data_IF_531659981505
#
_entry.id   IF_531659981505
#
_cell.length_a   1.000
_cell.length_b   1.000
_cell.length_c   1.000
_cell.angle_alpha   90.00
_cell.angle_beta   90.00
_cell.angle_gamma   90.00
#
_symmetry.space_group_name_H-M   'P 1'
#
loop_
_entity.id
_entity.type
_entity.pdbx_description
1 polymer ?
#
# COMPACT_ATOMS: atom_id res chain seq x y z
N UNK A 1 -24.24 26.38 -43.20
CA UNK A 1 -24.69 27.24 -41.59
C UNK A 1 -25.10 26.19 -41.01
N UNK A 2 -24.60 25.51 -39.37
CA UNK A 2 -23.59 26.02 -39.10
C UNK A 2 -23.66 26.49 -37.75
N UNK A 3 -24.23 25.77 -36.73
CA UNK A 3 -23.99 25.56 -35.10
C UNK A 3 -24.35 24.48 -34.47
N UNK A 4 -23.77 23.42 -34.28
CA UNK A 4 -22.50 23.21 -33.51
C UNK A 4 -23.46 22.55 -32.27
N UNK A 5 -23.29 21.29 -31.92
CA UNK A 5 -23.94 20.29 -31.10
C UNK A 5 -23.08 20.68 -29.52
N UNK A 6 -23.60 20.96 -28.38
CA UNK A 6 -23.38 21.01 -27.08
C UNK A 6 -23.00 19.27 -26.44
N UNK A 7 -21.66 18.72 -26.26
CA UNK A 7 -21.19 17.09 -26.20
C UNK A 7 -20.99 17.34 -24.76
N UNK A 8 -20.87 16.75 -23.87
CA UNK A 8 -20.66 16.32 -22.43
C UNK A 8 -18.98 16.13 -22.40
N UNK A 9 -18.52 16.63 -21.35
CA UNK A 9 -17.16 15.89 -20.72
C UNK A 9 -17.14 14.46 -20.02
N UNK A 10 -16.67 13.44 -20.92
CA UNK A 10 -15.72 12.22 -20.20
C UNK A 10 -14.49 12.53 -19.54
N UNK A 11 -14.26 11.97 -18.67
CA UNK A 11 -12.91 11.07 -18.54
C UNK A 11 -11.71 11.56 -18.60
N UNK A 12 -10.81 11.92 -17.70
CA UNK A 12 -9.60 11.70 -17.74
C UNK A 12 -8.55 12.37 -19.23
N UNK A 13 -7.84 13.28 -18.71
CA UNK A 13 -6.32 14.15 -18.92
C UNK A 13 -5.88 13.86 -18.12
N UNK A 14 -4.93 13.19 -17.95
CA UNK A 14 -3.47 12.85 -17.51
C UNK A 14 -2.87 13.86 -18.54
N UNK A 15 -2.17 14.68 -18.02
CA UNK A 15 -0.83 15.80 -19.25
C UNK A 15 0.06 15.32 -19.00
N UNK A 16 0.63 14.62 -19.95
CA UNK A 16 1.81 14.40 -20.17
C UNK A 16 2.61 16.01 -20.39
N UNK A 17 4.26 15.95 -19.69
CA UNK A 17 4.74 17.14 -20.31
C UNK A 17 5.08 18.35 -19.61
N UNK A 18 5.18 18.05 -18.41
CA UNK A 18 5.31 19.62 -17.72
C UNK A 18 6.69 19.51 -16.85
N UNK A 19 7.53 19.26 -17.61
CA UNK A 19 8.82 19.52 -17.31
C UNK A 19 9.36 20.64 -17.90
N UNK A 20 9.06 21.29 -17.98
CA UNK A 20 10.28 22.61 -18.43
C UNK A 20 10.14 24.20 -18.00
N UNK A 21 11.46 24.05 -16.89
CA UNK A 21 11.36 25.67 -16.27
C UNK A 21 10.67 26.81 -16.54
N UNK A 22 10.61 27.55 -16.07
CA UNK A 22 10.05 29.10 -16.14
C UNK A 22 11.26 29.84 -15.60
N UNK A 23 11.96 30.15 -16.59
CA UNK A 23 13.24 31.03 -16.13
C UNK A 23 12.70 32.95 -16.38
N UNK A 24 12.57 33.55 -15.77
CA UNK A 24 12.45 34.77 -15.71
C UNK A 24 13.29 35.58 -16.17
N UNK A 25 13.25 37.12 -17.01
CA UNK A 25 13.67 36.99 -18.21
C UNK A 25 15.13 37.93 -17.80
N UNK A 26 16.69 37.70 -18.64
CA UNK A 26 17.53 38.73 -18.50
C UNK A 26 17.75 39.80 -19.46
N UNK A 27 18.25 40.60 -19.17
CA UNK A 27 17.63 41.79 -19.90
C UNK A 27 18.88 41.91 -21.48
N UNK A 28 17.73 42.75 -22.11
CA UNK A 28 17.95 42.57 -23.68
C UNK A 28 19.33 43.64 -23.53
N UNK A 29 20.21 42.66 -25.17
CA UNK A 29 20.95 43.58 -25.82
C UNK A 29 20.96 43.51 -27.30
N UNK A 30 20.67 44.74 -28.46
CA UNK A 30 20.52 44.37 -29.78
C UNK A 30 21.60 43.94 -30.63
N UNK A 31 21.35 43.51 -32.14
CA UNK A 31 22.30 42.37 -32.61
C UNK A 31 23.32 43.08 -33.91
N UNK A 32 24.11 43.22 -33.53
CA UNK A 32 25.00 44.06 -34.36
C UNK A 32 26.06 43.39 -35.76
N UNK A 33 25.12 42.92 -36.68
CA UNK A 33 25.46 42.53 -38.46
C UNK A 33 26.86 41.97 -38.50
N UNK A 34 26.26 40.64 -39.35
CA UNK A 34 27.58 40.05 -39.76
C UNK A 34 28.43 40.80 -40.69
N UNK A 35 29.83 41.19 -40.88
CA UNK A 35 30.68 40.41 -42.08
C UNK A 35 31.56 39.49 -42.19
N UNK A 36 31.87 39.13 -43.67
CA UNK A 36 32.07 37.69 -43.89
C UNK A 36 33.60 38.25 -43.97
N UNK A 37 34.65 36.87 -44.23
CA UNK A 37 35.76 36.71 -45.09
C UNK A 37 37.25 37.00 -44.35
N UNK A 38 37.57 35.98 -43.99
CA UNK A 38 38.57 35.25 -44.72
C UNK A 38 39.86 34.07 -44.63
N UNK A 39 40.41 33.51 -45.32
CA UNK A 39 40.53 32.03 -45.33
C UNK A 39 42.75 31.77 -45.22
N UNK A 40 42.74 30.91 -44.85
CA UNK A 40 43.78 29.61 -44.95
C UNK A 40 44.89 29.56 -43.84
N UNK A 41 45.55 28.61 -43.47
CA UNK A 41 45.56 28.07 -42.60
C UNK A 41 47.00 26.96 -41.61
N UNK A 42 46.21 26.29 -40.81
CA UNK A 42 47.31 24.94 -40.17
C UNK A 42 48.19 25.61 -39.28
N UNK A 43 48.69 24.94 -38.44
CA UNK A 43 49.34 24.23 -37.91
C UNK A 43 48.93 23.30 -36.33
N UNK A 44 49.31 22.04 -36.48
CA UNK A 44 48.94 20.97 -35.31
C UNK A 44 49.73 21.75 -34.02
N UNK A 45 49.20 21.29 -32.58
CA UNK A 45 50.07 21.63 -31.54
C UNK A 45 49.05 21.22 -30.40
N UNK A 46 49.56 19.63 -29.70
CA UNK A 46 49.28 19.69 -28.20
C UNK A 46 47.32 19.40 -28.12
N UNK A 47 46.99 18.21 -27.54
CA UNK A 47 46.63 18.34 -26.63
C UNK A 47 46.53 18.80 -25.48
N UNK A 48 46.09 19.42 -24.82
CA UNK A 48 45.96 19.92 -23.37
C UNK A 48 44.45 18.79 -22.68
N UNK A 49 44.61 17.89 -21.59
CA UNK A 49 43.35 17.70 -21.26
C UNK A 49 42.81 18.94 -20.33
N UNK A 50 41.51 19.23 -21.17
CA UNK A 50 40.39 19.82 -20.29
C UNK A 50 39.54 19.15 -19.22
N UNK A 51 40.06 18.53 -18.33
CA UNK A 51 39.04 17.91 -17.11
C UNK A 51 37.38 19.11 -17.60
N UNK A 52 36.69 18.39 -17.54
CA UNK A 52 34.97 18.71 -17.85
C UNK A 52 34.85 18.53 -16.22
N UNK A 53 34.81 19.94 -15.43
CA UNK A 53 34.32 19.90 -14.38
C UNK A 53 32.69 19.87 -14.94
N UNK A 54 32.21 18.49 -14.69
CA UNK A 54 30.55 18.13 -14.90
C UNK A 54 30.28 19.53 -13.65
N UNK A 55 29.58 20.32 -13.70
CA UNK A 55 28.70 21.29 -13.04
C UNK A 55 27.52 20.32 -12.50
N UNK A 56 27.40 20.34 -11.45
CA UNK A 56 25.80 19.97 -10.95
C UNK A 56 25.29 20.95 -11.12
N UNK A 57 24.20 20.23 -12.30
CA UNK A 57 22.94 21.62 -12.43
C UNK A 57 22.17 21.93 -10.64
N UNK A 58 22.53 22.61 -9.88
CA UNK A 58 21.52 22.48 -8.97
C UNK A 58 20.90 22.77 -9.05
N UNK A 59 19.80 22.06 -8.00
CA UNK A 59 18.33 21.41 -7.74
C UNK A 59 17.79 22.74 -7.24
N UNK A 60 17.08 23.72 -7.83
CA UNK A 60 16.49 25.21 -6.97
C UNK A 60 16.16 24.23 -5.52
N UNK A 61 16.64 24.58 -4.53
CA UNK A 61 16.39 24.23 -3.27
C UNK A 61 14.91 24.39 -3.05
N UNK A 62 13.80 23.58 -3.03
CA UNK A 62 12.67 24.02 -2.57
C UNK A 62 12.67 24.48 -0.91
N UNK A 63 12.38 26.39 -0.63
CA UNK A 63 12.19 26.58 0.68
C UNK A 63 11.75 25.14 1.51
N UNK A 64 12.12 25.08 2.37
CA UNK A 64 11.56 24.72 4.08
C UNK A 64 10.16 24.92 3.93
N UNK A 65 9.43 23.96 3.94
CA UNK A 65 7.68 23.72 4.27
C UNK A 65 7.59 24.36 6.10
N UNK A 66 6.91 25.45 6.05
CA UNK A 66 6.66 26.15 7.06
C UNK A 66 5.46 25.21 7.99
N UNK A 67 5.77 25.68 9.65
CA UNK A 67 5.11 24.48 10.49
C UNK A 67 3.57 24.81 10.44
N UNK A 68 2.77 25.99 10.91
CA UNK A 68 1.67 26.56 11.05
C UNK A 68 1.32 27.78 10.39
N UNK A 69 0.25 27.91 9.56
CA UNK A 69 -0.06 29.10 9.05
C UNK A 69 -0.29 30.32 10.01
N UNK A 70 0.24 31.75 9.19
CA UNK A 70 0.13 32.94 9.98
C UNK A 70 -1.19 33.51 10.17
N UNK A 71 -2.04 33.30 8.90
CA UNK A 71 -2.97 33.71 8.62
C UNK A 71 -4.07 32.10 8.27
N UNK A 72 -5.63 32.69 8.68
CA UNK A 72 -6.50 32.13 8.45
C UNK A 72 -6.57 31.35 6.75
N UNK A 73 -6.32 31.82 5.93
CA UNK A 73 -6.10 31.71 4.60
C UNK A 73 -5.08 31.44 3.88
N UNK A 74 -4.38 30.41 3.30
CA UNK A 74 -3.23 29.65 3.27
C UNK A 74 -2.97 29.00 2.43
N UNK A 75 -1.75 29.40 1.41
CA UNK A 75 -1.32 28.28 0.70
C UNK A 75 -1.40 27.44 1.13
N UNK A 76 -1.68 25.88 0.86
CA UNK A 76 -1.68 25.07 1.51
C UNK A 76 -0.37 23.79 1.39
N UNK A 77 0.64 24.48 -0.48
CA UNK A 77 1.72 24.04 -0.46
C UNK A 77 2.86 24.38 0.36
N UNK A 78 2.61 25.49 0.69
CA UNK A 78 3.88 25.92 1.90
C UNK A 78 3.94 25.66 3.18
N UNK A 79 3.23 24.99 3.47
CA UNK A 79 3.20 24.41 4.64
C UNK A 79 3.07 23.33 5.35
N UNK A 80 3.53 22.54 6.04
CA UNK A 80 3.24 20.99 6.55
C UNK A 80 2.17 20.44 6.69
N UNK A 81 1.41 19.68 5.85
CA UNK A 81 -0.06 19.11 6.13
C UNK A 81 0.37 18.55 7.73
N UNK A 82 -0.87 19.07 8.57
CA UNK A 82 -0.95 18.84 10.03
C UNK A 82 -1.48 16.82 9.92
N UNK A 83 -0.93 16.45 10.63
CA UNK A 83 -1.29 15.29 11.44
C UNK A 83 -2.00 15.23 12.46
N UNK A 84 -2.70 14.36 12.50
CA UNK A 84 -4.07 13.63 13.40
C UNK A 84 -3.82 12.72 14.09
N UNK A 85 -4.61 12.39 15.13
CA UNK A 85 -4.75 11.02 15.75
C UNK A 85 -5.75 10.38 15.49
N UNK A 86 -5.94 9.51 15.55
CA UNK A 86 -7.06 8.14 14.67
C UNK A 86 -8.63 8.94 14.90
N UNK A 87 -8.62 8.85 16.46
CA UNK A 87 -9.84 9.21 16.96
C UNK A 87 -10.48 10.72 16.22
N UNK A 88 -9.67 11.77 16.40
CA UNK A 88 -9.94 13.27 16.25
C UNK A 88 -9.97 12.98 14.06
N UNK A 89 -9.35 12.32 13.46
CA UNK A 89 -9.35 12.13 11.89
C UNK A 89 -11.06 11.25 11.48
N UNK A 90 -10.93 10.10 12.14
CA UNK A 90 -12.63 10.00 11.97
C UNK A 90 -13.32 10.56 12.67
N UNK A 91 -13.50 11.00 13.29
CA UNK A 91 -14.67 12.79 13.80
C UNK A 91 -14.59 13.78 12.79
N UNK A 92 -13.80 14.26 12.09
CA UNK A 92 -13.26 14.86 11.06
C UNK A 92 -13.77 14.24 9.78
N UNK A 93 -13.88 12.96 9.37
CA UNK A 93 -14.48 12.85 8.31
C UNK A 93 -15.43 12.38 8.43
N UNK A 94 -16.28 12.04 9.48
CA UNK A 94 -18.20 12.66 9.74
C UNK A 94 -18.65 13.63 9.25
N UNK A 95 -17.85 14.51 10.10
CA UNK A 95 -17.90 15.72 10.32
C UNK A 95 -18.15 16.33 8.49
N UNK A 96 -16.94 15.95 7.84
CA UNK A 96 -16.79 16.53 5.98
C UNK A 96 -18.31 16.02 5.42
N UNK A 97 -18.41 14.55 6.01
CA UNK A 97 -19.26 13.85 5.14
C UNK A 97 -21.18 14.98 5.22
N UNK A 98 -21.04 15.16 6.34
CA UNK A 98 -22.22 16.31 6.86
C UNK A 98 -22.12 17.31 5.92
N UNK A 99 -20.99 18.17 5.95
CA UNK A 99 -20.90 18.99 5.11
C UNK A 99 -21.25 19.24 4.30
N UNK A 100 -20.39 18.56 3.35
CA UNK A 100 -20.66 17.91 1.98
C UNK A 100 -21.82 17.48 1.33
N UNK A 101 -22.60 17.47 1.92
CA UNK A 101 -24.08 16.75 2.20
C UNK A 101 -24.14 15.37 1.55
N UNK A 102 -23.14 14.51 1.69
CA UNK A 102 -22.81 13.09 0.90
C UNK A 102 -23.35 12.09 1.23
N UNK A 103 -23.17 10.75 1.11
CA UNK A 103 -23.77 9.41 1.57
C UNK A 103 -23.40 9.06 2.82
N UNK A 104 -24.11 8.48 3.56
CA UNK A 104 -23.83 8.30 4.98
C UNK A 104 -22.84 7.11 4.96
N UNK A 105 -23.29 5.93 4.21
CA UNK A 105 -22.94 4.86 4.56
C UNK A 105 -21.04 4.67 3.79
N UNK A 106 -20.88 5.87 3.82
CA UNK A 106 -19.59 5.45 2.44
C UNK A 106 -18.20 4.96 2.99
N UNK A 107 -17.51 4.35 2.06
CA UNK A 107 -16.47 3.67 2.42
C UNK A 107 -15.42 4.43 2.82
N UNK A 108 -14.89 4.17 4.25
CA UNK A 108 -13.42 4.87 4.62
C UNK A 108 -12.22 3.65 4.12
N UNK A 109 -11.45 4.86 3.64
CA UNK A 109 -10.48 3.79 2.69
C UNK A 109 -8.72 4.59 4.09
N UNK A 110 -8.23 3.56 3.32
CA UNK A 110 -6.70 3.93 4.06
C UNK A 110 -5.82 3.45 2.88
N UNK A 111 -5.01 4.67 2.54
CA UNK A 111 -3.55 4.75 1.79
C UNK A 111 -2.45 4.64 2.90
N UNK A 112 -1.67 3.14 2.81
CA UNK A 112 -0.51 2.71 3.77
C UNK A 112 0.52 2.98 2.92
N UNK A 113 1.81 3.67 2.90
CA UNK A 113 2.96 4.06 2.17
C UNK A 113 3.61 3.24 3.24
N UNK A 114 4.74 2.37 2.09
CA UNK A 114 5.49 1.41 2.73
C UNK A 114 6.63 1.95 2.50
N UNK A 115 8.20 1.53 3.18
CA UNK A 115 9.42 1.64 2.65
C UNK A 115 9.94 0.27 2.44
N UNK A 116 9.86 0.27 0.64
CA UNK A 116 10.09 -1.52 0.69
C UNK A 116 11.56 -0.99 -0.32
N UNK A 117 12.13 0.38 -0.53
CA UNK A 117 13.48 0.57 -0.64
C UNK A 117 14.65 0.06 -0.25
N UNK A 118 14.69 -0.67 -0.09
CA UNK A 118 15.98 -1.59 1.12
C UNK A 118 17.38 -1.11 0.30
N UNK A 119 18.05 -0.50 1.36
CA UNK A 119 19.57 -0.02 0.84
C UNK A 119 20.36 -1.00 0.41
N UNK A 120 20.44 -2.16 1.24
CA UNK A 120 20.85 -3.58 1.07
C UNK A 120 20.18 -4.16 -0.10
N UNK A 121 20.85 -5.07 -0.80
CA UNK A 121 20.53 -5.53 -1.98
C UNK A 121 19.31 -6.53 -2.14
N UNK A 122 18.85 -7.40 -0.90
CA UNK A 122 17.67 -7.78 -0.65
C UNK A 122 16.35 -6.72 -0.71
N UNK A 123 15.58 -6.75 -1.49
CA UNK A 123 14.35 -5.96 -1.53
C UNK A 123 13.43 -6.28 -1.05
N UNK A 124 12.10 -6.15 -0.34
CA UNK A 124 10.86 -6.81 -0.08
C UNK A 124 10.27 -6.81 -1.31
N UNK A 125 9.92 -8.14 -1.64
CA UNK A 125 8.80 -8.54 -2.45
C UNK A 125 7.72 -7.47 -2.50
N UNK A 126 6.74 -7.09 -3.81
CA UNK A 126 5.26 -6.87 -3.59
C UNK A 126 4.76 -8.39 -3.14
N UNK A 127 3.84 -8.06 -1.94
CA UNK A 127 3.09 -8.75 -1.53
C UNK A 127 1.18 -8.75 -1.45
N UNK A 128 0.77 -9.66 -1.55
CA UNK A 128 -0.78 -10.02 -0.76
C UNK A 128 -1.34 -10.56 -0.36
N UNK A 129 -1.72 -9.98 1.08
CA UNK A 129 -2.39 -10.55 2.01
C UNK A 129 -4.09 -10.25 2.31
N UNK A 130 -4.48 -11.75 3.24
CA UNK A 130 -6.07 -11.31 3.26
C UNK A 130 -5.75 -11.87 4.88
N UNK A 131 -6.46 -10.28 5.19
CA UNK A 131 -6.92 -10.57 7.12
C UNK A 131 -8.44 -10.56 7.24
N UNK A 132 -8.56 -11.22 8.04
CA UNK A 132 -10.00 -11.25 8.94
C UNK A 132 -10.12 -9.65 10.12
N UNK A 133 -11.31 -9.09 9.29
CA UNK A 133 -11.40 -8.03 10.56
C UNK A 133 -12.11 -8.35 11.31
N UNK A 134 -12.16 -7.72 12.78
CA UNK A 134 -12.94 -7.94 13.77
C UNK A 134 -14.27 -7.38 13.84
N UNK A 135 -14.48 -6.36 13.00
CA UNK A 135 -15.93 -5.61 12.64
C UNK A 135 -16.13 -6.22 11.17
N UNK A 136 -17.04 -6.78 10.86
CA UNK A 136 -17.54 -6.41 9.44
C UNK A 136 -18.43 -4.80 8.76
N UNK A 137 -17.75 -4.09 7.82
CA UNK A 137 -17.83 -3.55 7.09
C UNK A 137 -18.86 -3.59 6.14
N UNK A 138 -19.06 -4.96 5.46
CA UNK A 138 -19.66 -5.34 3.98
C UNK A 138 -20.33 -6.26 4.22
N UNK A 139 -21.93 -5.83 4.14
CA UNK A 139 -23.09 -7.01 3.55
C UNK A 139 -22.85 -8.08 3.06
N UNK A 140 -21.71 -8.01 1.89
CA UNK A 140 -21.39 -8.75 0.87
C UNK A 140 -20.64 -9.76 1.24
N UNK A 141 -20.68 -11.14 1.32
CA UNK A 141 -19.97 -12.44 1.18
C UNK A 141 -19.89 -12.93 0.13
N UNK A 142 -18.33 -13.37 -0.14
CA UNK A 142 -17.13 -13.71 -0.85
C UNK A 142 -17.79 -14.86 -1.47
N UNK A 143 -18.20 -15.13 -3.13
CA UNK A 143 -18.11 -16.25 -3.52
C UNK A 143 -17.06 -17.09 -3.59
N UNK A 144 -16.74 -18.31 -2.76
CA UNK A 144 -15.68 -18.90 -2.41
C UNK A 144 -16.10 -20.32 -3.59
N UNK A 145 -15.10 -20.58 -4.03
CA UNK A 145 -15.29 -21.94 -5.09
C UNK A 145 -13.49 -22.88 -4.10
N UNK A 146 -14.22 -24.14 -3.54
CA UNK A 146 -13.52 -24.99 -3.36
C UNK A 146 -12.80 -26.20 -4.07
N UNK A 147 -11.48 -26.33 -4.46
CA UNK A 147 -11.21 -27.42 -5.70
C UNK A 147 -10.49 -29.10 -5.14
N UNK A 148 -11.15 -29.97 -4.63
CA UNK A 148 -10.76 -31.03 -3.90
C UNK A 148 -11.14 -32.11 -4.93
N UNK A 149 -10.44 -33.26 -4.89
CA UNK A 149 -10.59 -34.45 -5.42
C UNK A 149 -11.21 -35.73 -3.98
N UNK A 150 -11.18 -35.12 -3.10
CA UNK A 150 -11.14 -35.89 -1.36
C UNK A 150 -12.70 -35.48 -1.30
N UNK A 151 -14.24 -36.59 -1.24
CA UNK A 151 -15.45 -36.22 -0.95
C UNK A 151 -15.77 -35.93 0.54
N UNK A 152 -15.07 -36.35 1.47
CA UNK A 152 -14.64 -36.14 2.84
C UNK A 152 -14.67 -34.79 2.82
N UNK A 153 -13.21 -33.91 2.51
CA UNK A 153 -13.66 -32.37 2.27
C UNK A 153 -14.42 -31.86 1.27
N UNK A 154 -15.11 -31.92 0.75
CA UNK A 154 -15.67 -32.01 -0.46
C UNK A 154 -17.25 -31.33 0.37
N UNK A 155 -17.38 -32.90 1.01
CA UNK A 155 -18.94 -32.09 2.19
C UNK A 155 -18.98 -31.26 3.16
N UNK A 156 -17.17 -31.52 4.10
CA UNK A 156 -16.93 -30.52 4.57
C UNK A 156 -16.74 -28.55 4.20
N UNK A 157 -16.54 -28.46 3.30
CA UNK A 157 -16.72 -27.55 2.50
C UNK A 157 -17.83 -26.83 2.36
N UNK A 158 -18.66 -27.68 1.05
CA UNK A 158 -20.33 -27.20 1.38
C UNK A 158 -20.75 -27.23 2.82
N UNK A 159 -21.19 -28.14 3.67
CA UNK A 159 -21.21 -27.64 4.70
C UNK A 159 -20.88 -26.46 5.34
N UNK A 160 -20.10 -25.49 5.27
CA UNK A 160 -19.29 -24.55 5.81
C UNK A 160 -19.60 -23.61 4.98
N UNK A 161 -20.42 -23.43 3.56
CA UNK A 161 -21.29 -22.52 2.87
C UNK A 161 -19.92 -22.26 1.95
N UNK A 162 -19.45 -22.80 1.32
CA UNK A 162 -18.70 -22.78 -0.07
C UNK A 162 -20.03 -23.18 -1.22
N UNK A 163 -19.69 -22.16 -1.94
CA UNK A 163 -20.42 -21.11 -3.25
C UNK A 163 -20.78 -22.87 -3.84
N UNK A 164 -19.43 -23.14 -4.70
CA UNK A 164 -19.43 -24.39 -5.42
C UNK A 164 -18.11 -24.96 -5.01
N UNK A 165 -18.08 -26.53 -5.19
CA UNK A 165 -16.98 -27.44 -4.78
C UNK A 165 -17.23 -28.81 -5.50
N UNK A 166 -16.01 -29.11 -6.26
CA UNK A 166 -15.64 -30.02 -7.25
C UNK A 166 -14.10 -30.10 -7.26
N UNK A 167 -13.83 -31.11 -8.45
CA UNK A 167 -12.76 -31.61 -8.58
C UNK A 167 -12.38 -30.91 -10.09
N UNK A 168 -12.13 -31.90 -10.74
CA UNK A 168 -11.39 -31.33 -12.49
C UNK A 168 -12.60 -30.84 -13.20
N UNK A 169 -13.73 -31.53 -13.00
CA UNK A 169 -14.90 -31.50 -13.54
C UNK A 169 -15.52 -29.52 -14.17
N UNK A 170 -14.73 -28.67 -12.59
CA UNK A 170 -14.95 -27.75 -12.13
C UNK A 170 -14.46 -26.58 -13.66
N UNK A 171 -12.92 -27.24 -13.91
CA UNK A 171 -11.87 -26.91 -14.33
C UNK A 171 -12.36 -25.97 -16.19
N UNK A 172 -13.77 -27.07 -17.12
CA UNK A 172 -14.11 -26.65 -18.19
C UNK A 172 -15.30 -25.30 -17.84
N UNK A 173 -16.23 -25.70 -17.02
CA UNK A 173 -16.71 -23.95 -16.92
C UNK A 173 -16.56 -23.19 -16.53
N UNK A 174 -15.41 -22.93 -15.84
CA UNK A 174 -14.31 -21.83 -15.30
C UNK A 174 -13.69 -21.36 -16.36
N UNK A 175 -13.58 -22.73 -17.49
CA UNK A 175 -12.50 -22.10 -18.77
C UNK A 175 -13.41 -21.44 -19.82
N UNK A 176 -14.90 -21.76 -19.92
CA UNK A 176 -16.22 -21.36 -20.53
C UNK A 176 -16.58 -20.53 -19.83
N UNK A 177 -16.28 -19.57 -19.04
CA UNK A 177 -16.78 -18.53 -18.06
C UNK A 177 -18.11 -18.83 -17.41
N UNK A 178 -18.73 -19.76 -17.57
CA UNK A 178 -20.22 -20.26 -16.90
C UNK A 178 -20.05 -20.23 -15.65
N UNK A 179 -19.17 -20.55 -14.91
CA UNK A 179 -19.07 -19.88 -13.39
C UNK A 179 -17.73 -19.39 -13.23
N UNK A 180 -18.43 -18.39 -12.38
CA UNK A 180 -17.25 -17.16 -11.75
C UNK A 180 -17.35 -16.85 -10.21
N UNK A 181 -16.26 -17.17 -9.75
CA UNK A 181 -16.08 -16.96 -8.30
C UNK A 181 -15.17 -15.51 -7.83
N UNK A 182 -15.08 -15.66 -6.87
CA UNK A 182 -14.18 -14.11 -5.62
C UNK A 182 -13.24 -14.95 -5.40
N UNK A 183 -13.17 -15.89 -4.70
CA UNK A 183 -11.77 -16.74 -4.54
C UNK A 183 -12.06 -18.32 -4.69
N UNK A 184 -10.77 -18.93 -5.27
CA UNK A 184 -10.60 -20.11 -5.40
C UNK A 184 -9.54 -20.86 -4.30
N UNK A 185 -10.05 -21.67 -3.61
CA UNK A 185 -9.52 -22.53 -2.77
C UNK A 185 -9.31 -23.85 -3.14
N UNK A 186 -8.19 -24.38 -2.97
CA UNK A 186 -7.54 -25.38 -3.18
C UNK A 186 -6.51 -26.43 -2.79
N UNK A 187 -6.71 -27.87 -2.67
CA UNK A 187 -6.05 -28.40 -2.24
C UNK A 187 -4.79 -29.18 -2.69
N UNK A 188 -3.50 -29.05 -2.02
CA UNK A 188 -1.99 -29.61 -2.89
C UNK A 188 -2.79 -30.49 -3.97
N UNK A 189 -2.92 -31.89 -3.86
CA UNK A 189 -3.34 -32.92 -4.35
C UNK A 189 -4.27 -32.43 -5.41
N UNK A 190 -4.60 -31.50 -6.15
CA UNK A 190 -5.71 -30.81 -7.20
C UNK A 190 -4.81 -30.11 -8.22
N UNK A 191 -3.31 -29.61 -7.42
CA UNK A 191 -3.22 -28.55 -8.28
C UNK A 191 -2.13 -29.05 -9.68
N UNK A 192 -1.67 -30.00 -9.95
CA UNK A 192 -1.04 -30.76 -11.21
C UNK A 192 -2.46 -30.68 -12.01
N UNK A 193 -3.98 -30.69 -11.90
CA UNK A 193 -4.88 -31.02 -12.53
C UNK A 193 -5.51 -29.45 -13.34
N UNK A 194 -4.86 -28.35 -12.01
CA UNK A 194 -5.62 -26.87 -12.38
C UNK A 194 -4.52 -26.03 -12.88
N UNK A 195 -3.17 -27.01 -13.19
CA UNK A 195 -2.47 -25.81 -14.86
C UNK A 195 -3.03 -25.15 -15.39
N UNK A 196 -4.28 -25.50 -16.47
CA UNK A 196 -4.78 -24.64 -17.47
C UNK A 196 -5.44 -24.09 -16.88
N UNK A 197 -5.98 -23.75 -15.34
CA UNK A 197 -6.48 -22.17 -15.25
C UNK A 197 -5.55 -21.48 -14.90
N UNK A 198 -4.28 -21.40 -15.05
CA UNK A 198 -3.24 -20.48 -14.06
C UNK A 198 -3.25 -19.06 -15.35
N UNK A 199 -3.51 -19.07 -16.78
CA UNK A 199 -3.79 -18.22 -17.45
C UNK A 199 -4.57 -16.99 -17.06
N UNK A 200 -6.17 -17.97 -16.95
CA UNK A 200 -7.34 -17.25 -16.78
C UNK A 200 -7.52 -16.88 -15.39
N UNK A 201 -6.74 -17.19 -14.48
CA UNK A 201 -6.97 -16.66 -12.92
C UNK A 201 -6.59 -16.09 -12.31
N UNK A 202 -4.90 -15.99 -13.34
CA UNK A 202 -3.72 -14.79 -12.81
C UNK A 202 -3.43 -15.00 -10.97
N UNK A 203 -3.87 -13.32 -11.25
CA UNK A 203 -3.55 -13.30 -9.49
C UNK A 203 -4.79 -14.35 -8.71
N UNK A 204 -6.22 -14.83 -9.22
CA UNK A 204 -7.14 -15.48 -8.41
C UNK A 204 -6.63 -17.04 -8.13
N UNK A 205 -5.84 -17.13 -8.40
CA UNK A 205 -4.97 -18.52 -9.00
C UNK A 205 -4.24 -18.94 -7.68
N UNK A 206 -4.98 -20.36 -6.93
CA UNK A 206 -4.64 -20.49 -5.62
C UNK A 206 -2.93 -20.67 -5.51
N UNK A 207 -2.34 -20.38 -4.63
CA UNK A 207 -0.99 -20.13 -4.14
C UNK A 207 -0.87 -20.54 -2.53
N UNK A 208 0.01 -20.89 -1.90
CA UNK A 208 0.47 -21.00 -0.64
C UNK A 208 0.77 -19.90 0.09
N UNK A 209 1.60 -18.85 -0.73
CA UNK A 209 1.86 -17.46 -0.32
C UNK A 209 0.45 -16.75 0.09
N UNK A 210 -0.42 -16.58 -0.32
CA UNK A 210 -1.68 -16.16 -0.13
C UNK A 210 -2.62 -17.05 0.96
N UNK A 211 -2.18 -18.06 1.56
CA UNK A 211 -2.84 -18.72 2.10
C UNK A 211 -4.35 -19.52 1.31
N UNK A 212 -3.85 -19.61 0.12
CA UNK A 212 -5.39 -20.35 -0.47
C UNK A 212 -4.81 -21.64 -1.22
N UNK A 213 -4.18 -22.47 -0.72
CA UNK A 213 -3.67 -23.64 -0.96
C UNK A 213 -3.18 -24.34 0.45
N UNK A 214 -3.92 -25.16 0.46
CA UNK A 214 -3.60 -25.94 2.03
C UNK A 214 -4.47 -26.82 2.53
N UNK A 215 -4.19 -27.93 3.60
CA UNK A 215 -5.33 -29.02 3.90
C UNK A 215 -6.53 -28.54 4.57
N UNK A 216 -6.37 -27.04 5.45
CA UNK A 216 -7.17 -26.46 6.19
C UNK A 216 -8.42 -26.03 6.07
N UNK A 217 -9.31 -26.69 5.14
CA UNK A 217 -9.89 -25.87 4.46
C UNK A 217 -10.84 -24.79 4.93
N UNK A 218 -11.59 -25.51 5.86
CA UNK A 218 -12.20 -24.56 7.16
C UNK A 218 -11.72 -23.43 7.77
N UNK A 219 -10.20 -23.26 7.97
CA UNK A 219 -10.15 -21.79 8.00
C UNK A 219 -9.66 -20.68 6.87
N UNK A 220 -9.16 -21.36 5.49
CA UNK A 220 -8.93 -21.01 4.61
C UNK A 220 -10.59 -20.76 3.44
N UNK A 221 -11.58 -21.20 4.65
CA UNK A 221 -13.07 -20.69 3.84
C UNK A 221 -13.14 -19.57 5.03
N UNK A 222 -13.49 -19.34 5.76
CA UNK A 222 -13.69 -18.62 7.00
C UNK A 222 -12.99 -17.03 6.63
N UNK A 223 -11.25 -17.54 6.26
CA UNK A 223 -10.35 -16.12 5.80
C UNK A 223 -10.83 -15.72 4.76
N UNK A 224 -11.38 -16.60 3.52
CA UNK A 224 -11.89 -16.07 2.28
C UNK A 224 -12.90 -15.47 1.91
N UNK A 225 -14.14 -15.94 2.68
CA UNK A 225 -15.22 -15.28 3.07
C UNK A 225 -15.30 -13.99 3.23
N UNK A 226 -14.68 -14.11 4.48
CA UNK A 226 -15.17 -12.60 5.20
C UNK A 226 -13.89 -11.29 5.05
N UNK A 227 -12.93 -12.42 4.90
CA UNK A 227 -11.49 -11.52 5.14
C UNK A 227 -11.17 -10.74 3.90
N UNK A 228 -10.35 -9.52 4.36
CA UNK A 228 -10.27 -8.76 3.45
C UNK A 228 -8.92 -8.60 3.09
N UNK A 229 -8.81 -8.75 1.67
CA UNK A 229 -7.65 -9.07 0.58
C UNK A 229 -7.13 -7.80 0.16
N UNK A 230 -5.54 -7.31 0.78
CA UNK A 230 -4.88 -6.56 -0.02
C UNK A 230 -4.13 -6.65 -0.30
N UNK A 231 -3.54 -5.54 -1.56
CA UNK A 231 -2.18 -6.37 -2.38
C UNK A 231 -1.23 -4.59 -2.31
N UNK A 232 0.51 -4.61 -2.06
CA UNK A 232 1.29 -3.23 -2.93
C UNK A 232 0.75 -3.56 -4.35
N UNK A 233 0.33 -1.94 -4.20
CA UNK A 233 0.10 -1.41 -5.88
C UNK A 233 1.82 -0.81 -6.14
N UNK A 234 1.95 -0.02 -7.24
CA UNK A 234 2.40 0.85 -7.67
C UNK A 234 2.80 1.84 -6.40
N UNK A 235 4.10 1.94 -6.93
CA UNK A 235 4.61 3.05 -5.78
C UNK A 235 4.68 2.67 -4.19
N UNK A 236 4.47 1.88 -4.20
CA UNK A 236 4.76 0.79 -2.38
C UNK A 236 3.62 1.45 -1.52
N UNK A 237 2.36 1.29 -2.42
CA UNK A 237 1.44 1.75 -1.51
C UNK A 237 0.35 0.86 -1.32
N UNK A 238 -0.51 0.78 -0.32
CA UNK A 238 -1.73 0.05 -0.06
C UNK A 238 -2.85 0.75 0.08
N UNK A 239 -3.68 0.60 -1.02
CA UNK A 239 -4.95 1.28 -1.00
C UNK A 239 -6.27 0.27 -0.39
N UNK A 240 -7.02 0.22 0.38
CA UNK A 240 -7.56 -0.80 1.08
C UNK A 240 -9.21 0.44 1.66
N UNK A 241 -9.99 -0.47 1.70
CA UNK A 241 -11.25 -0.25 2.54
C UNK A 241 -11.23 -1.07 4.02
N UNK A 242 -11.61 -0.17 4.80
CA UNK A 242 -11.55 -0.71 6.11
C UNK A 242 -12.76 -0.82 6.69
N UNK A 243 -13.75 0.29 6.61
CA UNK A 243 -14.73 0.51 7.76
C UNK A 243 -15.99 0.96 6.82
N UNK A 244 -16.98 1.06 7.07
CA UNK A 244 -18.24 2.18 6.26
C UNK A 244 -17.92 3.65 7.58
N UNK A 245 -18.37 4.96 6.82
CA UNK A 245 -18.35 5.99 7.74
C UNK A 245 -19.61 5.85 8.79
N UNK A 246 -20.81 5.16 8.84
CA UNK A 246 -21.54 4.51 9.78
C UNK A 246 -21.26 4.10 11.17
N UNK A 247 -20.28 3.32 10.76
CA UNK A 247 -20.04 2.95 12.44
C UNK A 247 -19.22 3.33 13.19
N UNK A 248 -19.34 3.24 14.48
CA UNK A 248 -18.73 3.33 15.68
C UNK A 248 -17.57 3.67 15.38
N UNK A 249 -16.87 4.74 16.18
CA UNK A 249 -15.43 5.16 15.98
C UNK A 249 -14.43 4.38 16.47
N UNK A 250 -14.78 3.49 17.47
CA UNK A 250 -14.49 2.35 18.26
C UNK A 250 -13.88 1.27 17.38
N UNK A 251 -15.07 0.83 16.58
CA UNK A 251 -14.56 -0.72 15.20
C UNK A 251 -13.89 -0.46 14.72
N UNK A 252 -14.11 1.30 13.75
CA UNK A 252 -12.97 1.76 12.62
C UNK A 252 -11.69 1.65 13.21
N UNK A 253 -11.48 2.37 14.32
CA UNK A 253 -10.22 2.16 15.02
C UNK A 253 -10.06 0.67 15.09
N UNK A 254 -10.22 -0.50 15.19
CA UNK A 254 -10.54 -1.75 16.17
C UNK A 254 -9.81 -2.26 14.55
N UNK A 255 -10.58 -2.11 13.37
CA UNK A 255 -10.27 -2.56 11.83
C UNK A 255 -8.75 -1.93 11.42
N UNK A 256 -8.71 -0.57 11.79
CA UNK A 256 -7.31 -0.24 11.02
C UNK A 256 -5.99 -0.85 11.94
N UNK A 257 -6.28 -0.98 13.59
CA UNK A 257 -5.19 -1.63 14.05
C UNK A 257 -4.91 -2.96 13.09
N UNK A 258 -5.57 -4.02 13.18
CA UNK A 258 -5.63 -5.25 12.59
C UNK A 258 -5.13 -5.39 11.47
N UNK A 259 -5.08 -4.40 10.45
CA UNK A 259 -4.72 -4.00 9.26
C UNK A 259 -3.17 -3.92 9.24
N UNK A 260 -2.84 -2.98 10.42
CA UNK A 260 -1.73 -2.42 10.24
C UNK A 260 -0.81 -3.40 10.85
N UNK A 261 -1.25 -4.02 11.77
CA UNK A 261 -0.38 -5.13 12.67
C UNK A 261 0.02 -6.19 12.23
N UNK A 262 -1.07 -6.79 10.85
CA UNK A 262 -0.81 -7.96 9.50
C UNK A 262 0.23 -7.04 8.89
N UNK A 263 0.45 -6.02 8.41
CA UNK A 263 1.15 -5.29 7.36
C UNK A 263 2.37 -5.12 8.11
N UNK A 264 2.83 -5.11 9.53
CA UNK A 264 3.81 -5.53 10.14
C UNK A 264 4.62 -6.69 10.39
N UNK A 265 3.74 -7.72 10.22
CA UNK A 265 4.17 -8.94 10.24
C UNK A 265 4.93 -9.40 9.20
N UNK A 266 4.98 -8.62 8.02
CA UNK A 266 5.77 -8.82 6.53
C UNK A 266 6.69 -7.76 6.72
N UNK A 267 6.88 -6.78 7.98
CA UNK A 267 8.16 -6.34 8.29
C UNK A 267 9.28 -7.35 8.61
N UNK A 268 10.80 -7.02 7.53
CA UNK A 268 12.25 -7.83 8.01
C UNK A 268 12.73 -7.48 9.24
N UNK A 269 13.01 -8.59 9.79
CA UNK A 269 13.75 -8.32 11.50
C UNK A 269 14.48 -7.17 11.61
N UNK A 270 15.47 -6.88 10.44
CA UNK A 270 16.67 -6.30 9.96
C UNK A 270 16.45 -4.78 9.92
N UNK A 271 15.09 -3.98 10.17
CA UNK A 271 14.84 -2.74 9.28
C UNK A 271 13.87 -1.94 10.29
N UNK A 272 14.26 -0.54 9.97
CA UNK A 272 14.11 0.49 10.51
C UNK A 272 12.15 0.40 10.43
N UNK A 273 11.59 1.84 10.51
CA UNK A 273 10.08 1.50 10.31
C UNK A 273 9.67 1.42 8.54
N UNK A 274 8.40 0.18 8.68
CA UNK A 274 8.14 -0.35 7.74
C UNK A 274 7.04 0.49 7.15
N UNK A 275 5.96 0.97 7.50
CA UNK A 275 5.27 1.98 7.46
C UNK A 275 5.61 3.37 7.63
N UNK A 276 6.18 4.30 6.11
CA UNK A 276 6.36 5.09 6.19
C UNK A 276 5.31 6.47 6.86
N UNK A 277 4.03 6.25 5.95
CA UNK A 277 2.74 7.33 6.38
C UNK A 277 1.42 6.93 6.35
N UNK A 278 0.91 7.09 7.25
CA UNK A 278 -0.86 6.44 6.79
C UNK A 278 -1.64 7.56 6.39
N UNK A 279 -2.40 7.18 5.56
CA UNK A 279 -3.29 8.62 5.47
C UNK A 279 -5.00 7.82 5.33
N UNK A 280 -5.75 8.31 6.01
CA UNK A 280 -7.38 8.13 5.81
C UNK A 280 -7.96 8.92 5.24
N UNK A 281 -9.04 8.02 4.45
CA UNK A 281 -9.84 8.89 3.51
C UNK A 281 -11.09 8.62 3.79
N UNK A 282 -12.58 9.25 3.26
CA UNK A 282 -13.88 8.56 2.93
C UNK A 282 -13.79 8.33 1.13
N UNK A 283 -14.43 8.53 0.79
CA UNK A 283 -14.79 8.45 -0.36
C UNK A 283 -14.67 9.17 -1.46
N UNK A 284 -15.39 10.64 -0.92
CA UNK A 284 -15.86 11.57 -1.08
C UNK A 284 -14.78 13.28 -0.59
N UNK A 285 -14.12 12.80 0.35
CA UNK A 285 -13.44 13.40 1.11
C UNK A 285 -11.87 13.43 0.88
N UNK A 286 -11.33 14.55 1.11
CA UNK A 286 -9.50 14.50 1.20
C UNK A 286 -9.03 13.57 2.28
N UNK A 287 -7.82 13.46 1.47
CA UNK A 287 -7.06 12.42 2.55
C UNK A 287 -6.21 13.28 3.82
N UNK A 288 -6.44 12.76 5.12
CA UNK A 288 -6.16 13.39 6.15
C UNK A 288 -5.06 11.96 6.47
N UNK A 289 -4.33 13.17 7.00
CA UNK A 289 -2.48 12.01 7.60
C UNK A 289 -2.87 11.90 9.09
N UNK A 290 -2.43 10.48 9.13
CA UNK A 290 -2.68 9.91 10.80
C UNK A 290 -0.97 9.94 11.60
N UNK A 291 -1.44 10.28 12.75
CA UNK A 291 0.14 9.83 13.70
C UNK A 291 0.04 8.61 13.87
N UNK A 292 1.44 8.25 13.71
CA UNK A 292 1.56 6.26 12.90
C UNK A 292 2.30 6.23 14.97
N UNK A 293 2.20 7.47 15.66
CA UNK A 293 2.63 7.18 17.23
C UNK A 293 1.32 6.13 17.85
N UNK A 294 1.44 4.83 18.52
CA UNK A 294 0.58 3.95 18.86
C UNK A 294 -0.22 3.56 17.85
N UNK A 295 0.12 2.97 16.67
CA UNK A 295 -0.38 2.36 15.50
C UNK A 295 0.39 1.37 15.47
N UNK A 296 1.42 1.59 15.49
CA UNK A 296 2.45 0.29 14.80
C UNK A 296 2.53 -0.61 16.58
N UNK A 297 2.42 -1.59 16.08
CA UNK A 297 2.70 -2.68 17.10
C UNK A 297 3.86 -2.09 17.74
N UNK A 298 4.11 -1.76 19.43
CA UNK A 298 5.17 -1.57 20.09
C UNK A 298 6.07 -3.12 19.79
N UNK A 299 7.00 -3.16 19.18
CA UNK A 299 7.90 -4.10 19.63
C UNK A 299 8.41 -3.88 21.41
N UNK A 300 7.48 -4.99 22.04
CA UNK A 300 7.49 -4.94 23.43
C UNK A 300 9.31 -5.19 23.12
N UNK A 301 10.30 -4.61 24.10
CA UNK A 301 11.51 -4.60 24.02
C UNK A 301 11.99 -6.28 24.77
N UNK A 302 11.45 -6.97 24.13
CA UNK A 302 12.11 -8.10 24.25
C UNK A 302 13.46 -8.12 24.48
N UNK A 303 14.45 -6.88 24.39
CA UNK A 303 15.79 -6.80 25.03
C UNK A 303 15.60 -6.44 26.27
N UNK A 304 14.62 -5.77 27.08
CA UNK A 304 14.93 -5.55 28.32
C UNK A 304 14.01 -6.70 29.14
N UNK A 305 13.63 -7.27 28.97
CA UNK A 305 12.95 -8.62 29.67
C UNK A 305 13.96 -9.39 29.74
N UNK A 306 14.69 -10.02 28.49
CA UNK A 306 15.94 -10.81 28.69
C UNK A 306 17.21 -10.12 29.48
N UNK A 307 17.73 -8.88 29.25
CA UNK A 307 18.30 -8.55 29.80
C UNK A 307 17.77 -8.37 31.70
N UNK A 308 16.88 -8.12 32.03
CA UNK A 308 16.51 -8.26 33.33
C UNK A 308 16.49 -9.29 33.79
N UNK A 309 16.11 -10.58 32.81
CA UNK A 309 16.23 -12.03 33.71
C UNK A 309 17.93 -12.28 33.41
N UNK A 310 18.48 -11.93 32.37
CA UNK A 310 19.83 -12.70 32.48
C UNK A 310 20.63 -11.46 33.59
N UNK A 311 20.12 -10.57 34.43
CA UNK A 311 20.58 -9.96 35.43
C UNK A 311 20.05 -10.40 36.80
N UNK A 312 19.27 -10.89 36.34
CA UNK A 312 18.83 -11.71 38.12
C UNK A 312 19.43 -12.83 37.99
N UNK A 313 19.28 -14.02 37.40
CA UNK A 313 20.14 -15.49 37.10
C UNK A 313 21.85 -14.75 37.26
N UNK A 314 22.14 -13.84 37.31
CA UNK A 314 23.99 -13.60 37.09
C UNK A 314 24.14 -13.55 38.95
N UNK A 315 22.81 -12.67 39.50
CA UNK A 315 22.74 -12.40 40.78
C UNK A 315 22.67 -13.20 41.30
N UNK A 316 22.18 -14.30 41.58
CA UNK A 316 21.72 -15.36 41.89
C UNK A 316 22.78 -16.38 42.05
N UNK A 317 23.51 -16.30 40.71
CA UNK A 317 24.87 -17.58 40.81
C UNK A 317 25.69 -16.93 41.73
N UNK A 318 26.23 -15.37 41.88
CA UNK A 318 27.11 -14.75 42.61
C UNK A 318 27.08 -14.98 44.38
N UNK A 319 25.56 -14.94 44.21
CA UNK A 319 25.21 -15.53 46.45
C UNK A 319 25.59 -16.74 46.50
N UNK A 320 25.56 -17.32 45.42
CA UNK A 320 25.68 -19.09 46.03
C UNK A 320 27.11 -19.47 45.96
N UNK A 321 28.03 -18.54 45.08
CA UNK A 321 29.78 -19.16 45.52
C UNK A 321 30.28 -18.55 46.57
N UNK A 322 29.38 -17.41 47.19
CA UNK A 322 30.02 -16.46 48.43
C UNK A 322 29.40 -17.21 49.37
N UNK A 323 28.96 -18.18 49.52
CA UNK A 323 28.07 -18.89 50.83
C UNK A 323 29.40 -19.87 50.93
N UNK A 324 30.06 -20.61 50.01
CA UNK A 324 30.66 -21.85 50.21
C UNK A 324 32.07 -21.83 50.42
N UNK A 325 32.54 -20.17 51.00
CA UNK A 325 34.37 -20.25 51.31
C UNK A 325 34.50 -20.27 52.72
#
# INVERSE_FOLDING_TARGET
>A
MGFRAMLAPRRGWIIPGLDRRLAAPGSAAPPARLYAAAAKPAKRGSQKTKQEETKKKQVPRRRPLLTKPVDDVYLTWHYQRPSYEVEKAVGMLKKFQELDFTYPKQFVYINVFLDMALQKKKKVEPFTSTVLLPYRFSDQTNKVLVFTENEQEAEIARENGAAVVGGVELIKWILEDEIQADAYLAVPEIMPKLIPLRNKLKRKYPNTKRNSLGHDILKMLQLYRDGLEYAVQDECVIKTRIARLDMPTEQIIANLKTVINDICTFKPLTYGPFVQRLVIRSSTSEGLLLNLDGLLPQEEKVEEKEEEKDAEDNEEEHVSESAST
#
